data_IF_703734496737
#
_entry.id   IF_703734496737
#
_cell.length_a   1.000
_cell.length_b   1.000
_cell.length_c   1.000
_cell.angle_alpha   90.00
_cell.angle_beta   90.00
_cell.angle_gamma   90.00
#
_symmetry.space_group_name_H-M   'P 1'
#
loop_
_entity.id
_entity.type
_entity.pdbx_description
1 polymer ?
#
# COMPACT_ATOMS: atom_id res chain seq x y z
N UNK A 1 -1.82 -0.88 -13.64
CA UNK A 1 -0.83 -0.68 -12.26
C UNK A 1 -0.84 0.74 -11.95
N UNK A 2 -0.81 0.70 -10.57
CA UNK A 2 -0.86 2.32 -9.84
C UNK A 2 0.17 2.36 -8.82
N UNK A 3 1.02 2.92 -9.08
CA UNK A 3 2.61 3.08 -7.85
C UNK A 3 2.49 4.42 -7.37
N UNK A 4 2.30 4.50 -6.10
CA UNK A 4 2.73 5.78 -5.46
C UNK A 4 3.55 5.88 -3.92
N UNK A 5 3.82 7.19 -3.72
CA UNK A 5 4.64 7.22 -2.51
C UNK A 5 3.63 8.04 -1.48
N UNK A 6 3.02 7.57 -0.45
CA UNK A 6 2.65 8.78 0.30
C UNK A 6 3.84 9.37 0.80
N UNK A 7 3.50 10.72 1.63
CA UNK A 7 4.35 11.79 1.88
C UNK A 7 3.87 12.22 3.13
N UNK A 8 4.63 12.66 4.17
CA UNK A 8 3.81 13.25 5.20
C UNK A 8 4.20 14.34 5.17
N UNK A 9 2.64 14.88 5.42
CA UNK A 9 2.71 16.85 5.10
C UNK A 9 3.79 17.56 6.17
N UNK A 10 3.65 17.38 7.89
CA UNK A 10 4.56 18.08 8.13
C UNK A 10 5.80 17.89 7.81
N UNK A 11 6.43 16.21 7.91
CA UNK A 11 7.71 16.58 6.36
C UNK A 11 7.84 17.18 5.40
N UNK A 12 6.85 17.31 4.57
CA UNK A 12 6.86 18.22 3.70
C UNK A 12 7.03 19.48 3.95
N UNK A 13 6.43 20.29 5.04
CA UNK A 13 6.25 21.56 4.83
C UNK A 13 7.76 22.14 5.66
N UNK A 14 8.13 21.32 6.69
CA UNK A 14 9.69 21.39 6.71
C UNK A 14 11.06 21.25 5.94
N UNK A 15 10.68 20.78 4.81
CA UNK A 15 11.84 20.87 3.55
C UNK A 15 11.23 22.30 2.66
N UNK A 16 10.01 22.44 2.39
CA UNK A 16 9.93 23.59 2.38
C UNK A 16 10.24 25.03 2.87
N UNK A 17 10.15 24.90 3.73
CA UNK A 17 10.95 25.93 5.10
C UNK A 17 12.56 26.22 5.10
N UNK A 18 13.55 24.96 4.03
CA UNK A 18 14.83 25.13 4.33
C UNK A 18 15.16 24.15 5.11
N UNK A 19 14.46 22.74 5.73
CA UNK A 19 14.76 21.97 6.18
C UNK A 19 15.23 20.47 5.53
N UNK A 20 16.02 19.57 6.10
CA UNK A 20 16.27 18.50 5.52
C UNK A 20 15.67 17.39 5.36
N UNK A 21 15.47 17.10 3.80
CA UNK A 21 14.99 16.21 2.87
C UNK A 21 15.07 14.73 3.44
N UNK A 22 16.32 14.48 3.80
CA UNK A 22 16.50 13.07 4.25
C UNK A 22 15.32 12.46 5.19
N UNK A 23 14.75 13.03 6.25
CA UNK A 23 13.85 12.46 7.07
C UNK A 23 12.40 12.47 6.40
N UNK A 24 12.11 12.82 4.87
CA UNK A 24 10.71 12.73 4.57
C UNK A 24 10.96 11.04 3.51
N UNK A 25 10.19 10.34 4.59
CA UNK A 25 10.05 8.92 4.26
C UNK A 25 9.43 8.92 2.45
N UNK A 26 9.83 8.44 1.62
CA UNK A 26 9.15 8.00 0.57
C UNK A 26 9.20 6.73 0.30
N UNK A 27 8.04 5.90 0.79
CA UNK A 27 7.60 4.32 0.60
C UNK A 27 6.48 3.96 -0.50
N UNK A 28 7.33 3.54 -1.66
CA UNK A 28 6.36 3.02 -2.60
C UNK A 28 5.38 1.79 -2.29
N UNK A 29 4.58 2.39 -3.00
CA UNK A 29 3.02 1.01 -2.62
C UNK A 29 2.24 1.63 -3.38
N UNK A 30 1.43 0.38 -4.30
CA UNK A 30 0.84 0.48 -5.82
C UNK A 30 0.05 -0.94 -5.41
N UNK A 31 -0.85 -0.87 -6.54
CA UNK A 31 -1.33 -2.25 -7.00
C UNK A 31 -1.48 -2.26 -8.23
N UNK A 32 -1.52 -3.39 -9.20
CA UNK A 32 -2.33 -3.59 -10.42
C UNK A 32 -3.56 -4.94 -10.26
N UNK A 33 -4.51 -4.85 -11.44
CA UNK A 33 -6.12 -5.92 -11.74
C UNK A 33 -5.11 -6.20 -12.61
N UNK A 34 -4.97 -7.62 -12.79
CA UNK A 34 -4.64 -8.17 -14.16
C UNK A 34 -6.36 -9.37 -14.51
N UNK A 35 -6.28 -9.72 -15.82
CA UNK A 35 -7.52 -10.65 -16.02
C UNK A 35 -6.96 -12.11 -15.61
N UNK A 36 -7.74 -12.20 -14.84
CA UNK A 36 -7.40 -13.82 -14.86
C UNK A 36 -7.75 -14.75 -16.17
N UNK A 37 -6.69 -15.40 -16.45
CA UNK A 37 -6.61 -16.47 -17.40
C UNK A 37 -7.19 -17.82 -16.85
N UNK A 38 -8.74 -17.33 -17.31
CA UNK A 38 -9.81 -18.77 -17.53
C UNK A 38 -9.63 -19.73 -18.44
N UNK A 39 -9.48 -20.32 -18.34
CA UNK A 39 -9.24 -21.51 -19.48
C UNK A 39 -10.95 -21.62 -20.51
N UNK A 40 -11.06 -22.18 -21.52
CA UNK A 40 -11.99 -21.79 -22.35
C UNK A 40 -13.29 -22.48 -21.46
N UNK A 41 -14.62 -21.60 -21.17
CA UNK A 41 -15.68 -22.00 -21.05
C UNK A 41 -15.72 -21.04 -19.15
N UNK A 42 -14.82 -20.42 -18.28
CA UNK A 42 -14.87 -19.96 -17.21
C UNK A 42 -15.43 -18.75 -17.30
N UNK A 43 -16.11 -18.33 -16.17
CA UNK A 43 -16.48 -16.44 -16.37
C UNK A 43 -14.86 -16.05 -16.12
N UNK A 44 -14.32 -15.23 -16.52
CA UNK A 44 -13.13 -14.44 -15.98
C UNK A 44 -13.43 -13.49 -15.38
N UNK A 45 -12.10 -13.71 -14.40
CA UNK A 45 -11.90 -13.21 -13.41
C UNK A 45 -10.77 -11.90 -13.58
N UNK A 46 -10.23 -11.68 -12.15
CA UNK A 46 -9.34 -10.77 -12.45
C UNK A 46 -8.45 -10.59 -11.01
N UNK A 47 -6.95 -10.63 -11.06
CA UNK A 47 -6.43 -11.02 -9.89
C UNK A 47 -5.90 -9.21 -9.83
N UNK A 48 -5.87 -9.17 -8.31
CA UNK A 48 -5.36 -7.81 -7.50
C UNK A 48 -3.97 -8.12 -7.10
N UNK A 49 -2.69 -8.03 -7.19
CA UNK A 49 -2.13 -7.49 -6.86
C UNK A 49 -1.83 -6.13 -6.24
N UNK A 50 -1.30 -6.21 -4.58
CA UNK A 50 -0.91 -5.30 -3.86
C UNK A 50 0.30 -5.29 -3.59
N UNK A 51 0.46 -4.21 -3.51
CA UNK A 51 2.14 -3.91 -3.01
C UNK A 51 2.29 -2.78 -2.32
N UNK A 52 3.25 -3.15 -0.71
CA UNK A 52 3.53 -1.68 0.24
C UNK A 52 4.66 -2.02 0.40
N UNK A 53 5.63 -0.89 0.82
CA UNK A 53 6.50 -0.82 1.68
C UNK A 53 5.89 -0.10 2.80
N UNK A 54 6.81 -0.41 3.94
CA UNK A 54 6.39 0.01 5.26
C UNK A 54 7.59 0.41 6.19
N UNK A 55 7.43 1.31 6.75
CA UNK A 55 8.43 1.30 7.68
C UNK A 55 8.06 1.84 9.54
N UNK A 56 7.70 0.61 10.17
CA UNK A 56 7.70 0.29 11.05
C UNK A 56 8.47 0.84 11.78
N UNK A 57 9.60 0.43 11.64
CA UNK A 57 11.07 1.35 13.53
C UNK A 57 12.18 1.33 11.66
N UNK A 58 12.88 2.57 12.36
CA UNK A 58 13.93 3.23 11.27
C UNK A 58 15.12 2.17 11.94
N UNK A 59 15.10 1.78 12.83
CA UNK A 59 16.28 0.92 13.51
C UNK A 59 16.09 -0.71 12.90
N UNK A 60 17.26 -1.02 12.02
CA UNK A 60 17.30 -2.48 12.23
C UNK A 60 16.76 -3.71 12.79
N UNK A 61 17.68 -3.26 14.34
CA UNK A 61 16.90 -4.57 15.16
C UNK A 61 15.75 -4.48 15.80
N UNK A 62 15.43 -3.39 15.40
CA UNK A 62 13.65 -3.31 15.90
C UNK A 62 12.90 -4.54 15.33
N UNK A 63 12.29 -5.12 16.92
CA UNK A 63 11.33 -6.35 16.63
C UNK A 63 9.84 -6.25 16.12
N UNK A 64 9.43 -6.50 14.88
CA UNK A 64 8.08 -6.69 14.55
C UNK A 64 7.27 -6.95 15.99
N UNK A 65 5.96 -5.87 16.33
CA UNK A 65 5.46 -6.03 17.50
C UNK A 65 4.11 -6.92 16.57
N UNK A 66 3.27 -7.70 17.95
CA UNK A 66 1.91 -8.00 17.39
C UNK A 66 0.99 -7.13 16.71
N UNK A 67 0.96 -5.73 16.99
CA UNK A 67 0.43 -4.92 17.21
C UNK A 67 0.58 -4.15 15.75
N UNK A 68 2.20 -4.14 15.07
CA UNK A 68 2.13 -3.62 13.93
C UNK A 68 1.88 -4.87 12.57
N UNK A 69 1.54 -6.51 13.31
CA UNK A 69 0.99 -6.82 12.46
C UNK A 69 0.05 -6.83 12.28
N UNK A 70 -0.98 -6.53 13.44
CA UNK A 70 -2.17 -6.29 12.73
C UNK A 70 -3.06 -5.11 12.13
N UNK A 71 -1.90 -4.00 12.64
CA UNK A 71 -2.06 -2.79 11.80
C UNK A 71 -1.82 -2.77 10.45
N UNK A 72 -0.64 -3.56 10.09
CA UNK A 72 -0.72 -4.11 8.24
C UNK A 72 -2.10 -4.97 7.78
N UNK A 73 -2.26 -6.02 8.66
CA UNK A 73 -3.24 -6.59 8.08
C UNK A 73 -4.56 -5.76 7.81
N UNK A 74 -4.56 -5.07 8.47
CA UNK A 74 -5.84 -4.23 8.64
C UNK A 74 -5.93 -3.29 7.50
N UNK A 75 -4.81 -2.92 7.32
CA UNK A 75 -4.20 -1.49 6.55
C UNK A 75 -4.40 -2.05 4.70
N UNK A 76 -3.97 -3.77 4.38
CA UNK A 76 -3.95 -4.17 3.48
C UNK A 76 -5.32 -4.66 3.27
N UNK A 77 -6.59 -5.36 4.33
CA UNK A 77 -7.36 -5.53 4.35
C UNK A 77 -8.36 -4.36 3.89
N UNK A 78 -8.25 -3.47 4.45
CA UNK A 78 -8.81 -1.73 4.18
C UNK A 78 -8.58 -1.43 3.08
N UNK A 79 -7.13 -1.77 2.51
CA UNK A 79 -7.17 -1.54 0.78
C UNK A 79 -7.85 -1.95 -0.45
N UNK A 80 -7.77 -3.42 -0.13
CA UNK A 80 -8.46 -4.26 -1.03
C UNK A 80 -10.07 -3.64 -1.00
N UNK A 81 -10.77 -4.07 0.57
CA UNK A 81 -11.64 -3.59 0.23
C UNK A 81 -12.43 -2.24 -0.04
N UNK A 82 -11.17 -0.99 -0.24
CA UNK A 82 -11.54 0.10 -1.34
C UNK A 82 -11.59 -0.18 -2.82
N UNK A 83 -10.50 -0.61 -2.74
CA UNK A 83 -10.31 -1.33 -4.59
C UNK A 83 -11.38 -1.73 -5.08
N UNK A 84 -11.89 -3.03 -4.46
CA UNK A 84 -13.16 -3.87 -4.48
C UNK A 84 -14.37 -2.47 -4.82
N UNK A 85 -14.42 -2.00 -3.71
CA UNK A 85 -15.71 -1.00 -3.83
C UNK A 85 -15.83 0.38 -4.96
N UNK A 86 -14.49 0.54 -5.04
CA UNK A 86 -14.33 1.50 -6.23
C UNK A 86 -14.50 0.91 -7.73
N UNK A 87 -14.21 -0.28 -7.48
CA UNK A 87 -14.46 -0.92 -8.84
C UNK A 87 -15.78 -1.51 -9.03
N UNK A 88 -16.66 -1.37 -7.90
CA UNK A 88 -17.90 -1.91 -8.23
C UNK A 88 -18.13 -3.82 -7.72
N UNK A 89 -17.01 -4.05 -7.49
CA UNK A 89 -16.29 -5.56 -7.56
C UNK A 89 -17.28 -6.48 -6.00
N UNK A 90 -18.24 -5.61 -5.48
CA UNK A 90 -18.58 -6.09 -4.28
C UNK A 90 -19.56 -7.44 -4.50
N UNK A 91 -19.03 -8.46 -3.92
CA UNK A 91 -19.40 -9.99 -3.89
C UNK A 91 -19.87 -10.58 -2.52
#
# INVERSE_FOLDING_TARGET
MVVYAPVDVPAMHLVMNGGDSAYVALLPSGFAVMPDAGGEGKVGGSLLTVAFQILVNSLPTAKLTVESVETVNNLISCTVQKIKAALQCES
#
